data_IF_176012509497
#
_entry.id   IF_176012509497
#
_cell.length_a   1.000
_cell.length_b   1.000
_cell.length_c   1.000
_cell.angle_alpha   90.00
_cell.angle_beta   90.00
_cell.angle_gamma   90.00
#
_symmetry.space_group_name_H-M   'P 1'
#
loop_
_entity.id
_entity.type
_entity.pdbx_description
1 polymer ?
#
# COMPACT_ATOMS: atom_id res chain seq x y z
N UNK A 1 55.59 10.38 1.28
CA UNK A 1 54.51 10.98 0.68
C UNK A 1 53.75 11.27 -0.65
N UNK A 2 54.10 9.78 -1.05
CA UNK A 2 53.08 9.57 -1.94
C UNK A 2 52.04 8.34 -1.59
N UNK A 3 52.09 8.12 0.02
CA UNK A 3 51.16 7.05 0.27
C UNK A 3 49.90 8.09 1.19
N UNK A 4 50.35 9.60 1.32
CA UNK A 4 49.29 10.42 1.53
C UNK A 4 48.26 10.83 0.59
N UNK A 5 48.73 10.79 -0.60
CA UNK A 5 48.32 11.70 -1.91
C UNK A 5 47.00 10.45 -2.26
N UNK A 6 47.57 9.37 -2.36
CA UNK A 6 46.96 7.70 -2.73
C UNK A 6 45.55 7.82 -1.55
N UNK A 7 46.08 8.00 -0.40
CA UNK A 7 44.88 7.88 0.18
C UNK A 7 43.78 8.91 0.04
N UNK A 8 44.09 10.25 0.30
CA UNK A 8 43.67 11.15 0.04
C UNK A 8 42.77 11.63 -1.63
N UNK A 9 43.14 10.85 -2.41
CA UNK A 9 42.31 10.67 -3.79
C UNK A 9 41.05 9.45 -3.55
N UNK A 10 41.22 8.73 -2.89
CA UNK A 10 40.51 7.49 -2.98
C UNK A 10 39.10 7.76 -1.86
N UNK A 11 39.73 8.97 -0.26
CA UNK A 11 38.50 9.66 0.50
C UNK A 11 38.04 10.62 -0.37
N UNK A 12 38.48 11.32 -0.98
CA UNK A 12 38.00 12.30 -2.14
C UNK A 12 37.20 11.92 -3.26
N UNK A 13 37.58 10.78 -3.71
CA UNK A 13 36.41 9.66 -4.60
C UNK A 13 34.96 9.49 -3.91
N UNK A 14 35.18 9.34 -2.56
CA UNK A 14 34.33 8.91 -1.64
C UNK A 14 33.07 9.78 -1.58
N UNK A 15 33.95 11.05 -1.36
CA UNK A 15 32.83 12.28 -0.75
C UNK A 15 32.33 12.59 -1.90
N UNK A 16 32.88 12.78 -3.32
CA UNK A 16 31.92 12.70 -4.34
C UNK A 16 30.91 12.18 -4.33
N UNK A 17 31.14 10.89 -4.25
CA UNK A 17 30.00 9.65 -4.62
C UNK A 17 28.72 10.43 -3.97
N UNK A 18 29.39 10.24 -2.12
CA UNK A 18 28.32 10.61 -0.95
C UNK A 18 27.68 11.79 -1.49
N UNK A 19 28.18 13.09 -1.91
CA UNK A 19 27.51 13.96 -2.44
C UNK A 19 26.45 13.96 -3.31
N UNK A 20 26.67 12.94 -4.26
CA UNK A 20 25.73 13.00 -5.39
C UNK A 20 24.53 12.07 -4.63
N UNK A 21 24.89 11.09 -3.72
CA UNK A 21 23.29 10.38 -3.14
C UNK A 21 22.99 11.25 -2.35
N UNK A 22 23.50 12.08 -1.28
CA UNK A 22 22.97 13.16 -0.49
C UNK A 22 22.23 14.54 -1.72
N UNK A 23 22.55 14.77 -2.56
CA UNK A 23 22.13 15.68 -3.46
C UNK A 23 20.51 15.20 -3.64
N UNK A 24 20.98 13.33 -4.46
CA UNK A 24 19.26 12.76 -4.97
C UNK A 24 18.36 12.92 -3.85
N UNK A 25 18.95 12.22 -2.92
CA UNK A 25 18.40 12.31 -1.41
C UNK A 25 17.33 13.67 -0.91
N UNK A 26 17.99 14.20 -0.79
CA UNK A 26 18.02 15.65 -0.04
C UNK A 26 17.12 16.79 -1.32
N UNK A 27 16.93 15.95 -2.30
CA UNK A 27 16.63 16.89 -3.65
C UNK A 27 15.05 18.28 -3.37
N UNK A 28 14.33 17.75 -2.72
CA UNK A 28 13.12 18.29 -2.48
C UNK A 28 13.41 19.25 -0.97
N UNK A 29 13.96 18.62 -0.31
CA UNK A 29 14.16 19.96 0.81
C UNK A 29 15.41 20.42 0.51
N UNK A 30 16.15 20.53 -0.45
CA UNK A 30 16.87 21.53 -0.92
C UNK A 30 16.58 22.55 -2.19
N UNK A 31 15.45 21.66 -2.80
CA UNK A 31 15.21 22.91 -4.33
C UNK A 31 13.59 22.73 -4.10
N UNK A 32 12.98 22.25 -3.63
CA UNK A 32 11.26 22.45 -3.68
C UNK A 32 10.90 21.72 -4.65
N UNK A 33 9.68 21.43 -3.67
CA UNK A 33 8.33 20.51 -5.23
C UNK A 33 8.47 20.85 -6.23
N UNK A 34 8.28 22.44 -6.30
CA UNK A 34 8.31 23.24 -8.04
C UNK A 34 9.71 22.61 -9.07
N UNK A 35 10.52 22.11 -7.97
CA UNK A 35 11.70 21.63 -8.83
C UNK A 35 12.13 20.17 -9.14
N UNK A 36 10.97 19.03 -8.71
CA UNK A 36 10.54 17.93 -8.83
C UNK A 36 11.13 17.90 -10.23
N UNK A 37 10.19 18.20 -11.63
CA UNK A 37 9.94 17.73 -12.43
C UNK A 37 11.58 17.52 -13.13
N UNK A 38 12.88 18.77 -12.66
CA UNK A 38 13.69 18.97 -13.32
C UNK A 38 15.07 17.68 -12.45
N UNK A 39 14.66 16.83 -11.24
CA UNK A 39 15.30 16.17 -11.11
C UNK A 39 16.03 15.13 -11.37
N UNK A 40 15.15 14.23 -12.24
CA UNK A 40 15.84 13.56 -13.25
C UNK A 40 17.14 14.48 -14.23
N UNK A 41 17.13 14.79 -14.49
CA UNK A 41 17.95 15.75 -15.57
C UNK A 41 18.88 16.53 -14.91
N UNK A 42 18.98 17.15 -13.78
CA UNK A 42 20.24 17.82 -12.47
C UNK A 42 20.61 16.28 -12.43
N UNK A 43 19.61 15.30 -11.94
CA UNK A 43 21.01 14.38 -11.26
C UNK A 43 21.31 13.69 -12.22
N UNK A 44 20.91 13.81 -13.71
CA UNK A 44 22.03 12.74 -14.66
C UNK A 44 23.32 13.45 -15.13
N UNK A 45 22.62 15.25 -15.25
CA UNK A 45 23.91 15.94 -15.66
C UNK A 45 25.07 15.96 -13.81
N UNK A 46 24.74 15.93 -12.74
CA UNK A 46 25.54 15.58 -11.40
C UNK A 46 25.82 14.26 -11.79
N UNK A 47 25.14 13.35 -12.00
CA UNK A 47 25.61 12.25 -12.26
C UNK A 47 27.27 11.65 -13.39
N UNK A 48 27.18 12.87 -14.73
CA UNK A 48 28.11 12.88 -15.41
C UNK A 48 29.27 13.28 -14.99
N UNK A 49 28.85 14.63 -14.24
CA UNK A 49 30.01 15.57 -13.72
C UNK A 49 31.02 14.69 -12.77
N UNK A 50 30.16 13.46 -12.05
CA UNK A 50 31.03 13.00 -10.91
C UNK A 50 31.92 12.19 -11.76
N UNK A 51 31.36 11.50 -12.70
CA UNK A 51 31.99 10.45 -13.53
C UNK A 51 32.90 11.08 -14.41
N UNK A 52 33.32 12.02 -14.40
CA UNK A 52 34.37 12.77 -15.26
C UNK A 52 35.49 12.35 -14.12
N UNK A 53 34.91 13.28 -13.20
CA UNK A 53 36.43 13.21 -11.66
C UNK A 53 36.78 12.13 -11.38
N UNK A 54 35.64 11.32 -11.18
CA UNK A 54 36.34 9.85 -10.92
C UNK A 54 37.14 8.88 -11.66
N UNK A 55 37.06 9.48 -13.30
CA UNK A 55 37.56 8.84 -13.90
C UNK A 55 39.30 9.50 -14.34
N UNK A 56 38.91 10.75 -14.11
CA UNK A 56 40.67 11.70 -13.98
C UNK A 56 41.57 10.96 -12.64
N UNK A 57 40.95 10.54 -11.22
CA UNK A 57 41.25 9.66 -10.55
C UNK A 57 42.01 8.01 -10.31
N UNK A 58 41.09 7.36 -11.59
CA UNK A 58 41.13 6.58 -11.60
C UNK A 58 42.53 5.49 -11.81
N UNK A 59 43.44 6.12 -12.20
CA UNK A 59 45.47 5.72 -12.08
C UNK A 59 45.98 6.55 -10.44
N UNK A 60 45.37 7.09 -9.58
CA UNK A 60 45.90 7.34 -8.54
C UNK A 60 45.21 6.61 -7.27
N UNK A 61 43.51 5.99 -7.50
CA UNK A 61 43.46 5.22 -6.63
C UNK A 61 43.56 3.80 -6.82
N UNK A 62 44.47 2.97 -5.85
CA UNK A 62 45.22 2.21 -6.10
C UNK A 62 44.35 1.22 -5.61
N UNK A 63 43.83 1.00 -4.91
CA UNK A 63 42.27 0.02 -4.70
C UNK A 63 41.31 -0.03 -6.07
N UNK A 64 41.59 -0.83 -6.75
CA UNK A 64 40.83 -0.98 -7.46
C UNK A 64 39.50 -1.58 -7.68
N UNK A 65 39.19 -2.31 -6.57
CA UNK A 65 37.68 -2.77 -6.18
C UNK A 65 37.28 -1.84 -5.83
N UNK A 66 37.46 -0.61 -4.68
CA UNK A 66 36.57 -0.03 -4.28
C UNK A 66 36.43 1.62 -5.91
N UNK A 67 37.36 1.44 -6.78
CA UNK A 67 37.44 2.45 -7.68
C UNK A 67 36.26 2.01 -8.43
N UNK A 68 35.98 0.79 -8.65
CA UNK A 68 34.92 0.56 -9.49
C UNK A 68 33.76 -0.17 -8.56
N UNK A 69 33.47 -0.23 -7.41
CA UNK A 69 32.40 0.22 -6.48
C UNK A 69 32.12 1.35 -6.46
N UNK A 70 32.77 2.68 -6.77
CA UNK A 70 32.57 4.04 -6.41
C UNK A 70 31.98 4.42 -7.86
N UNK A 71 32.46 4.09 -8.75
CA UNK A 71 31.85 4.32 -10.43
C UNK A 71 30.51 3.52 -10.33
N UNK A 72 30.67 2.57 -9.97
CA UNK A 72 29.32 1.30 -10.20
C UNK A 72 28.59 2.19 -9.31
N UNK A 73 28.75 2.39 -8.22
CA UNK A 73 27.46 3.23 -7.13
C UNK A 73 26.77 4.69 -8.16
N UNK A 74 27.84 5.26 -8.78
CA UNK A 74 27.60 6.77 -9.31
C UNK A 74 27.03 6.34 -10.56
N UNK A 75 27.16 5.03 -11.37
CA UNK A 75 26.37 4.75 -12.58
C UNK A 75 24.97 4.36 -11.99
N UNK A 76 24.94 4.01 -10.96
CA UNK A 76 23.51 3.51 -10.64
C UNK A 76 22.41 4.57 -10.11
N UNK A 77 23.30 5.85 -9.72
CA UNK A 77 22.33 6.80 -8.94
C UNK A 77 20.93 7.19 -9.48
N UNK A 78 20.80 6.88 -10.71
CA UNK A 78 19.77 7.40 -11.59
C UNK A 78 18.92 5.65 -11.33
N UNK A 79 17.38 6.12 -11.56
CA UNK A 79 16.52 4.88 -11.41
C UNK A 79 16.38 4.25 -12.59
N UNK A 80 17.01 4.52 -13.70
CA UNK A 80 16.89 3.80 -14.65
C UNK A 80 18.00 2.29 -15.13
N UNK A 81 17.79 1.07 -15.41
CA UNK A 81 18.88 0.52 -15.87
C UNK A 81 20.02 0.96 -16.67
N UNK A 82 21.08 0.24 -15.66
CA UNK A 82 22.32 0.55 -16.73
C UNK A 82 23.28 -0.93 -16.46
N UNK A 83 23.46 -0.86 -17.83
CA UNK A 83 24.26 -2.14 -18.28
C UNK A 83 26.28 -1.95 -18.02
N UNK A 84 26.30 -0.45 -18.30
CA UNK A 84 27.64 -0.37 -17.80
C UNK A 84 28.10 -0.41 -16.00
N UNK A 85 26.54 0.18 -15.52
CA UNK A 85 26.52 -0.03 -14.03
C UNK A 85 27.08 -1.72 -13.58
N UNK A 86 26.12 -2.48 -13.95
CA UNK A 86 26.25 -3.98 -13.64
C UNK A 86 27.55 -4.58 -14.19
N UNK A 87 27.89 -4.41 -14.93
CA UNK A 87 29.42 -4.64 -15.53
C UNK A 87 30.51 -4.27 -14.38
N UNK A 88 30.06 -2.65 -14.11
CA UNK A 88 31.13 -2.17 -13.36
C UNK A 88 31.22 -2.88 -11.68
N UNK A 89 29.85 -3.06 -11.19
CA UNK A 89 30.03 -3.66 -10.48
C UNK A 89 30.18 -5.09 -9.61
N UNK A 90 29.66 -5.82 -10.86
CA UNK A 90 30.28 -7.36 -10.87
C UNK A 90 31.62 -7.17 -11.11
N UNK A 91 32.30 -6.13 -11.99
CA UNK A 91 33.94 -5.95 -11.25
C UNK A 91 34.07 -5.57 -10.07
N UNK A 92 33.38 -5.03 -9.12
CA UNK A 92 33.96 -4.58 -7.97
C UNK A 92 33.95 -5.56 -6.84
N UNK A 93 32.57 -7.02 -7.11
CA UNK A 93 32.22 -7.64 -6.51
C UNK A 93 33.66 -8.95 -6.72
N UNK A 94 33.78 -8.89 -7.72
CA UNK A 94 34.95 -10.18 -8.78
C UNK A 94 36.11 -10.14 -7.37
N UNK A 95 36.57 -8.73 -7.60
CA UNK A 95 38.17 -7.93 -7.28
C UNK A 95 38.23 -7.74 -5.44
N UNK A 96 36.92 -7.34 -4.37
CA UNK A 96 36.68 -7.74 -3.60
C UNK A 96 35.23 -8.60 -3.09
N UNK A 97 35.11 -9.73 -2.90
CA UNK A 97 34.02 -10.51 -2.71
C UNK A 97 33.30 -10.26 -1.39
N UNK A 98 33.86 -9.50 -0.24
CA UNK A 98 33.47 -9.45 1.29
C UNK A 98 32.53 -7.63 1.21
N UNK A 99 32.75 -7.23 0.43
CA UNK A 99 32.69 -5.54 -0.26
C UNK A 99 30.71 -5.75 -0.23
N UNK A 100 30.73 -5.60 0.86
CA UNK A 100 28.68 -5.60 1.24
C UNK A 100 28.42 -4.77 0.48
N UNK A 101 28.65 -3.38 0.19
CA UNK A 101 28.43 -2.51 -0.50
C UNK A 101 28.13 -2.64 -2.07
N UNK A 102 29.13 -3.35 -2.85
CA UNK A 102 29.41 -3.51 -3.96
C UNK A 102 28.25 -4.92 -4.18
N UNK A 103 27.79 -5.55 -3.51
CA UNK A 103 27.06 -6.62 -3.48
C UNK A 103 25.53 -5.98 -3.59
N UNK A 104 24.90 -4.43 -2.39
CA UNK A 104 24.07 -3.99 -2.60
C UNK A 104 23.55 -3.36 -3.71
N UNK A 105 24.89 -2.55 -4.64
CA UNK A 105 24.11 -1.53 -5.76
C UNK A 105 24.52 -2.82 -6.75
N UNK A 106 25.36 -4.33 -6.94
CA UNK A 106 25.06 -5.34 -7.91
C UNK A 106 23.57 -5.56 -7.70
N UNK A 107 22.95 -5.57 -6.72
CA UNK A 107 21.70 -6.17 -6.44
C UNK A 107 20.57 -5.10 -6.92
N UNK A 108 21.09 -4.12 -6.23
CA UNK A 108 20.15 -3.05 -7.13
C UNK A 108 20.11 -2.82 -8.60
N UNK A 109 20.75 -3.09 -9.13
CA UNK A 109 20.96 -3.24 -10.84
C UNK A 109 20.47 -4.51 -11.61
N UNK A 110 20.73 -5.48 -10.44
CA UNK A 110 19.73 -6.58 -11.33
C UNK A 110 17.93 -6.14 -10.66
N UNK A 111 17.55 -5.60 -9.40
CA UNK A 111 16.49 -5.30 -9.16
C UNK A 111 15.88 -3.88 -10.76
N UNK A 112 16.57 -3.23 -11.00
CA UNK A 112 15.98 -2.04 -12.25
C UNK A 112 16.25 -2.91 -13.41
N UNK A 113 16.72 -3.70 -13.30
CA UNK A 113 17.09 -5.34 -14.78
C UNK A 113 15.79 -5.92 -14.91
N UNK A 114 15.19 -6.16 -13.67
CA UNK A 114 13.63 -6.92 -12.99
C UNK A 114 14.04 -8.11 -13.12
N UNK A 115 15.48 -8.55 -12.86
CA UNK A 115 16.20 -9.83 -11.98
C UNK A 115 15.85 -10.20 -10.72
N UNK A 116 14.83 -10.32 -10.17
CA UNK A 116 14.50 -10.47 -8.58
C UNK A 116 14.75 -11.62 -8.23
N UNK A 117 15.42 -12.52 -9.42
CA UNK A 117 16.76 -13.83 -8.79
C UNK A 117 17.99 -13.58 -8.32
N UNK A 118 18.77 -12.85 -9.18
CA UNK A 118 19.65 -12.31 -9.21
C UNK A 118 19.77 -11.38 -8.60
N UNK A 119 19.08 -10.00 -8.00
CA UNK A 119 18.81 -9.33 -6.66
C UNK A 119 18.57 -10.15 -5.21
N UNK A 120 17.61 -11.13 -5.59
CA UNK A 120 17.62 -11.49 -3.88
C UNK A 120 18.82 -12.31 -3.61
N UNK A 121 19.51 -12.81 -4.58
CA UNK A 121 21.00 -13.63 -4.47
C UNK A 121 22.30 -12.68 -4.29
N UNK A 122 22.44 -11.18 -4.88
CA UNK A 122 23.54 -10.29 -4.21
C UNK A 122 23.12 -9.81 -2.85
N UNK A 123 21.73 -9.60 -2.56
CA UNK A 123 21.39 -9.03 -1.43
C UNK A 123 22.05 -9.92 -0.11
N UNK A 124 21.20 -11.71 -0.36
CA UNK A 124 21.97 -12.32 0.53
C UNK A 124 22.98 -13.01 0.77
N UNK A 125 23.93 -12.72 -0.39
CA UNK A 125 25.11 -12.62 -0.46
C UNK A 125 25.88 -11.63 0.80
N UNK A 126 25.93 -10.50 0.62
CA UNK A 126 26.16 -8.93 1.03
C UNK A 126 25.94 -9.57 2.73
N UNK A 127 24.42 -10.24 2.76
CA UNK A 127 24.32 -10.96 4.34
C UNK A 127 24.94 -12.28 5.36
N UNK A 128 25.70 -12.39 3.95
CA UNK A 128 26.55 -13.44 4.28
C UNK A 128 27.85 -13.31 4.85
N UNK A 129 28.20 -12.05 4.53
CA UNK A 129 29.93 -11.27 4.61
C UNK A 129 29.57 -10.60 5.81
N UNK A 130 28.47 -9.65 5.94
CA UNK A 130 27.56 -8.49 7.07
C UNK A 130 26.47 -8.35 7.33
N UNK A 131 26.02 -8.53 8.41
CA UNK A 131 24.78 -8.17 8.60
C UNK A 131 24.48 -6.31 8.55
N UNK A 132 23.23 -6.16 7.47
CA UNK A 132 23.27 -4.21 7.30
C UNK A 132 21.96 -3.82 7.09
N UNK A 133 21.48 -2.77 6.82
CA UNK A 133 20.04 -2.59 7.07
C UNK A 133 20.16 -2.42 5.68
N UNK A 134 21.16 -1.77 4.63
CA UNK A 134 20.74 -2.06 3.43
C UNK A 134 20.36 -3.15 2.72
N UNK A 135 20.94 -4.58 2.67
CA UNK A 135 20.63 -5.64 2.56
C UNK A 135 19.41 -5.96 2.85
N UNK A 136 19.26 -5.72 4.34
CA UNK A 136 17.94 -6.25 4.77
C UNK A 136 16.59 -5.56 4.00
N UNK A 137 16.77 -4.60 3.66
CA UNK A 137 15.56 -3.52 3.49
C UNK A 137 15.48 -3.95 2.12
N UNK A 138 16.51 -4.17 1.08
CA UNK A 138 16.27 -4.87 -0.73
C UNK A 138 16.11 -5.79 -0.04
N UNK A 139 16.52 -7.54 0.22
CA UNK A 139 15.90 -8.53 0.12
C UNK A 139 14.37 -8.30 0.86
N UNK A 140 13.93 -7.55 2.00
CA UNK A 140 12.11 -7.46 2.37
C UNK A 140 11.86 -7.07 0.87
N UNK A 141 12.07 -6.20 0.27
CA UNK A 141 11.90 -5.64 -0.98
C UNK A 141 11.59 -6.66 -2.22
N UNK A 142 12.53 -7.22 -2.35
CA UNK A 142 12.41 -8.60 -3.81
C UNK A 142 11.81 -9.56 -3.29
N UNK A 143 11.92 -10.11 -2.15
CA UNK A 143 11.08 -11.14 -1.61
C UNK A 143 8.98 -10.92 -1.55
N UNK A 144 8.89 -9.78 -2.01
CA UNK A 144 7.62 -9.88 -2.09
C UNK A 144 7.41 -9.27 -3.01
N UNK A 145 8.35 -9.27 -4.12
CA UNK A 145 7.75 -9.09 -5.93
C UNK A 145 8.42 -10.66 -6.27
N UNK A 146 8.47 -11.50 -5.66
CA UNK A 146 9.04 -12.98 -6.13
C UNK A 146 8.14 -13.65 -6.64
N UNK A 147 7.82 -14.31 -7.42
CA UNK A 147 6.67 -15.34 -8.03
C UNK A 147 6.84 -16.22 -7.43
N UNK A 148 5.96 -17.08 -6.85
CA UNK A 148 5.77 -18.78 -6.92
C UNK A 148 4.25 -19.36 -6.72
N UNK A 149 4.25 -19.96 -5.98
CA UNK A 149 2.83 -20.57 -5.98
C UNK A 149 1.81 -19.98 -4.34
N UNK A 150 0.75 -19.75 -4.41
CA UNK A 150 0.04 -19.19 -3.11
C UNK A 150 0.90 -19.34 -2.01
N UNK A 151 1.21 -20.08 -1.29
CA UNK A 151 1.59 -20.85 -0.33
C UNK A 151 2.97 -19.95 -0.18
N UNK A 152 4.08 -20.33 -0.97
CA UNK A 152 5.50 -19.80 -1.35
C UNK A 152 5.46 -18.14 -1.21
N UNK A 153 4.27 -17.40 -1.71
CA UNK A 153 4.41 -16.36 -1.88
C UNK A 153 4.28 -15.38 -0.78
N UNK A 154 3.09 -16.36 0.36
CA UNK A 154 2.38 -16.04 1.59
C UNK A 154 3.96 -15.83 2.33
N UNK A 155 4.94 -17.06 2.48
CA UNK A 155 5.87 -17.49 3.29
C UNK A 155 6.78 -15.74 2.91
N UNK A 156 6.94 -15.81 1.72
CA UNK A 156 7.37 -14.59 1.42
C UNK A 156 7.29 -13.51 2.04
N UNK A 157 6.30 -13.36 1.85
CA UNK A 157 5.60 -12.48 2.48
C UNK A 157 5.85 -12.48 3.86
N UNK A 158 6.13 -12.69 4.96
CA UNK A 158 6.47 -12.86 5.98
C UNK A 158 7.65 -13.36 6.54
N UNK A 159 8.88 -13.69 5.19
CA UNK A 159 10.00 -13.44 5.25
C UNK A 159 10.61 -12.05 5.47
N UNK A 160 9.74 -11.82 4.34
CA UNK A 160 10.03 -10.26 4.13
C UNK A 160 9.78 -9.28 5.31
N UNK A 161 8.30 -9.14 6.17
CA UNK A 161 8.34 -9.16 7.59
C UNK A 161 9.45 -8.90 7.88
N UNK A 162 9.81 -9.75 8.54
CA UNK A 162 10.80 -10.52 9.60
C UNK A 162 12.25 -9.36 8.86
N UNK A 163 12.74 -9.42 7.88
CA UNK A 163 13.95 -9.01 6.99
C UNK A 163 13.74 -7.15 7.31
N UNK A 164 12.59 -6.63 7.68
CA UNK A 164 12.22 -5.07 7.54
C UNK A 164 12.28 -4.72 8.96
N UNK A 165 11.97 -5.98 10.19
CA UNK A 165 12.02 -5.62 11.71
C UNK A 165 13.51 -5.52 11.72
N UNK A 166 14.32 -6.78 11.29
CA UNK A 166 15.53 -6.46 11.27
C UNK A 166 16.34 -5.89 11.02
N UNK A 167 16.07 -4.49 9.57
CA UNK A 167 16.88 -3.75 9.40
C UNK A 167 16.26 -2.25 10.50
N UNK A 168 15.37 -2.24 11.10
CA UNK A 168 14.81 -1.36 11.80
C UNK A 168 15.34 -1.40 13.18
N UNK A 169 15.55 -2.71 13.46
CA UNK A 169 16.63 -3.10 14.70
C UNK A 169 17.79 -2.49 14.84
N UNK A 170 18.49 -2.45 13.45
CA UNK A 170 20.00 -1.92 13.09
C UNK A 170 19.69 -0.94 13.34
N UNK A 171 18.75 0.41 13.05
CA UNK A 171 18.97 1.86 13.03
C UNK A 171 17.12 2.30 12.36
N UNK A 172 16.49 2.61 14.18
CA UNK A 172 15.35 2.47 14.68
C UNK A 172 15.10 4.27 14.16
N UNK A 173 16.39 5.13 13.80
CA UNK A 173 16.09 6.21 13.36
C UNK A 173 15.93 6.68 11.67
N UNK A 174 15.90 5.73 10.83
CA UNK A 174 16.39 5.42 9.24
C UNK A 174 14.96 5.02 9.01
N UNK A 175 14.03 5.90 8.55
CA UNK A 175 12.70 6.57 8.40
C UNK A 175 12.69 5.50 6.54
N UNK A 176 13.52 5.27 6.16
CA UNK A 176 13.82 4.18 4.70
C UNK A 176 13.16 2.78 5.31
N UNK A 177 14.22 2.39 6.57
CA UNK A 177 13.81 0.78 6.90
C UNK A 177 11.81 0.83 7.31
N UNK A 178 11.70 1.93 8.11
CA UNK A 178 10.00 1.93 8.52
C UNK A 178 9.18 2.28 7.53
N UNK A 179 9.51 3.09 6.13
CA UNK A 179 8.72 2.45 5.09
C UNK A 179 8.28 1.23 4.53
N UNK A 180 10.28 0.17 4.65
CA UNK A 180 9.82 -0.79 4.07
C UNK A 180 9.06 -1.72 4.74
N UNK A 181 9.33 -1.44 6.19
CA UNK A 181 8.38 -2.25 6.86
C UNK A 181 6.93 -2.55 7.05
N UNK A 182 6.73 -1.17 7.17
CA UNK A 182 5.11 -0.42 6.58
C UNK A 182 4.73 -1.44 4.79
N UNK A 183 5.57 -1.11 4.02
CA UNK A 183 4.99 -2.08 3.10
C UNK A 183 4.92 -3.31 2.73
N UNK A 184 6.05 -3.95 3.86
CA UNK A 184 5.94 -5.49 4.43
C UNK A 184 4.54 -5.97 5.06
N UNK A 185 4.36 -5.25 6.15
CA UNK A 185 2.85 -5.36 6.36
C UNK A 185 1.93 -5.14 6.19
N UNK A 186 1.80 -3.93 4.71
CA UNK A 186 0.75 -3.87 3.73
C UNK A 186 0.45 -4.96 3.34
N UNK A 187 1.87 -5.48 2.66
CA UNK A 187 1.35 -6.99 1.82
C UNK A 187 1.61 -7.77 2.29
N UNK A 188 1.53 -8.24 3.91
CA UNK A 188 0.86 -9.10 4.90
C UNK A 188 -0.86 -9.18 4.90
N UNK A 189 -1.00 -7.46 5.29
CA UNK A 189 -2.23 -7.29 5.35
C UNK A 189 -3.23 -7.86 4.04
N UNK A 190 -2.82 -7.78 3.16
CA UNK A 190 -3.75 -7.88 2.10
C UNK A 190 -3.58 -9.74 1.27
N UNK A 191 -2.53 -10.29 1.92
CA UNK A 191 -2.35 -11.64 1.85
C UNK A 191 -3.16 -12.38 2.57
N UNK A 192 -3.03 -12.27 4.37
CA UNK A 192 -2.96 -12.65 5.05
C UNK A 192 -4.43 -12.43 5.80
N UNK A 193 -5.29 -12.58 5.20
CA UNK A 193 -6.75 -12.37 5.66
C UNK A 193 -7.11 -11.10 6.16
N UNK A 194 -6.44 -9.65 5.92
CA UNK A 194 -6.87 -8.61 6.55
C UNK A 194 -7.08 -8.77 7.73
N UNK A 195 -5.97 -9.07 8.57
CA UNK A 195 -5.91 -8.81 10.32
C UNK A 195 -5.60 -7.40 10.24
N UNK A 196 -6.55 -7.29 11.11
CA UNK A 196 -6.74 -5.48 11.97
C UNK A 196 -5.88 -4.82 12.86
N UNK A 197 -4.53 -5.84 13.18
CA UNK A 197 -3.59 -5.70 13.95
C UNK A 197 -2.58 -5.81 13.07
N UNK A 198 -2.52 -6.14 11.77
CA UNK A 198 -1.29 -6.26 10.77
C UNK A 198 -1.70 -4.78 10.31
N UNK A 199 -2.69 -4.38 9.63
CA UNK A 199 -2.96 -2.71 9.39
C UNK A 199 -1.97 -2.02 10.25
N UNK A 200 -2.66 -2.00 11.82
CA UNK A 200 -2.27 -0.52 13.20
C UNK A 200 -0.60 -0.83 12.65
N UNK A 201 -0.43 -2.21 12.89
CA UNK A 201 1.47 -2.14 12.34
C UNK A 201 2.24 -1.21 11.49
N UNK A 202 1.10 -1.53 10.13
CA UNK A 202 1.52 -1.05 8.85
C UNK A 202 1.38 0.59 8.83
N UNK A 203 0.40 0.85 9.79
CA UNK A 203 0.23 2.36 9.78
C UNK A 203 1.14 3.16 10.88
N UNK A 204 1.41 2.52 11.93
CA UNK A 204 2.53 2.90 12.57
C UNK A 204 3.70 3.02 12.13
N UNK A 205 4.28 2.17 11.62
CA UNK A 205 5.61 1.92 10.49
C UNK A 205 5.50 2.94 9.58
N UNK A 206 4.51 3.33 8.81
CA UNK A 206 4.62 4.55 8.11
C UNK A 206 4.76 5.77 8.80
N UNK A 207 3.90 5.62 10.19
CA UNK A 207 4.02 7.28 10.79
C UNK A 207 5.30 7.77 11.43
N UNK A 208 6.65 6.69 11.64
CA UNK A 208 7.72 6.26 11.89
C UNK A 208 8.53 6.50 10.89
N UNK A 209 8.06 6.26 9.66
CA UNK A 209 9.17 6.77 8.10
C UNK A 209 8.63 8.29 8.10
N UNK A 210 7.62 8.29 8.30
CA UNK A 210 7.44 10.49 7.93
C UNK A 210 8.11 11.18 9.31
N UNK A 211 8.72 10.61 10.21
CA UNK A 211 9.76 11.44 11.19
C UNK A 211 11.10 11.91 10.41
N UNK A 212 11.32 11.41 9.12
CA UNK A 212 12.67 11.30 8.26
C UNK A 212 12.23 12.22 7.33
N UNK A 213 13.53 12.93 6.96
CA UNK A 213 12.89 13.97 5.82
C UNK A 213 12.78 13.52 4.70
N UNK A 214 13.72 12.53 4.22
CA UNK A 214 14.49 11.91 2.78
C UNK A 214 13.06 10.71 2.93
N UNK A 215 12.49 9.91 3.77
CA UNK A 215 11.93 9.03 3.81
C UNK A 215 10.13 10.00 3.44
N UNK A 216 9.92 10.97 4.37
CA UNK A 216 8.67 11.74 3.74
C UNK A 216 8.67 12.36 2.15
N UNK A 217 9.56 13.02 2.26
CA UNK A 217 10.23 12.90 0.67
C UNK A 217 10.11 11.88 -0.52
N UNK A 218 9.91 10.34 -0.42
CA UNK A 218 9.56 9.26 -1.09
C UNK A 218 8.15 9.44 -2.16
N UNK A 219 7.58 9.38 -2.94
CA UNK A 219 6.64 9.14 -3.42
C UNK A 219 6.12 8.03 -2.87
N UNK A 220 6.67 6.81 -2.54
CA UNK A 220 6.48 5.48 -2.35
C UNK A 220 5.62 5.35 -1.12
N UNK A 221 5.85 6.55 -0.09
CA UNK A 221 5.53 6.38 1.26
C UNK A 221 4.08 7.13 0.92
N UNK A 222 3.89 7.68 0.75
CA UNK A 222 2.54 8.92 0.23
C UNK A 222 1.77 7.99 -0.33
N UNK A 223 1.72 7.31 -1.42
CA UNK A 223 1.12 6.39 -1.93
C UNK A 223 0.80 4.97 -1.54
N UNK A 224 1.87 4.59 -1.23
CA UNK A 224 1.22 3.00 -0.48
C UNK A 224 0.39 3.29 1.01
N UNK A 225 1.06 4.20 1.31
CA UNK A 225 0.13 4.85 2.93
C UNK A 225 -1.39 5.46 2.24
N UNK A 226 -1.57 6.30 1.46
CA UNK A 226 -2.94 6.24 0.47
C UNK A 226 -3.62 5.35 0.37
N UNK A 227 -3.20 4.35 0.37
CA UNK A 227 -3.95 3.05 -0.18
C UNK A 227 -4.30 2.54 0.77
N UNK A 228 -3.66 2.19 1.83
CA UNK A 228 -4.21 1.99 3.69
C UNK A 228 -5.37 2.82 4.11
N UNK A 229 -5.47 4.24 3.79
CA UNK A 229 -6.50 4.83 4.23
C UNK A 229 -7.77 4.78 3.14
N UNK A 230 -7.41 4.53 1.76
CA UNK A 230 -8.32 4.11 0.99
C UNK A 230 -9.04 2.86 1.50
N UNK A 231 -8.46 1.95 2.24
CA UNK A 231 -8.99 0.45 2.96
C UNK A 231 -9.78 1.41 3.57
N UNK A 232 -9.32 2.09 4.14
CA UNK A 232 -9.80 2.53 5.82
C UNK A 232 -11.23 3.34 5.63
N UNK A 233 -11.59 3.75 4.52
CA UNK A 233 -12.48 5.05 4.05
C UNK A 233 -11.98 6.03 4.76
N UNK A 234 -10.83 6.11 4.74
CA UNK A 234 -10.03 7.70 5.31
C UNK A 234 -10.01 8.66 4.19
N UNK A 235 -11.00 9.05 3.32
CA UNK A 235 -10.53 9.29 2.00
C UNK A 235 -10.13 10.88 2.05
N UNK A 236 -9.92 11.24 2.89
CA UNK A 236 -9.22 12.90 3.23
C UNK A 236 -7.87 12.68 2.68
N UNK A 237 -7.06 11.80 3.58
CA UNK A 237 -5.91 11.54 3.88
C UNK A 237 -5.32 10.72 2.96
N UNK A 238 -6.26 9.81 1.77
CA UNK A 238 -6.17 9.06 0.71
C UNK A 238 -5.62 9.77 -0.30
N UNK A 239 -6.77 10.88 -0.86
CA UNK A 239 -6.48 11.91 -1.49
C UNK A 239 -5.61 12.78 -1.73
N UNK A 240 -5.63 13.30 -0.59
CA UNK A 240 -3.86 14.43 -0.13
C UNK A 240 -2.50 12.96 -0.06
N UNK A 241 -2.68 12.02 0.06
CA UNK A 241 -1.65 11.42 -0.12
C UNK A 241 -1.14 10.94 -1.88
N UNK A 242 -1.92 10.24 -1.85
CA UNK A 242 -2.11 10.14 -3.67
C UNK A 242 -1.23 11.52 -4.22
N UNK A 243 -2.35 12.51 -4.12
CA UNK A 243 -2.16 14.25 -4.66
C UNK A 243 -0.38 14.62 -4.24
N UNK A 244 0.21 14.17 -2.72
CA UNK A 244 1.81 14.44 -2.54
C UNK A 244 2.68 13.25 -3.35
N UNK A 245 1.89 12.26 -3.74
CA UNK A 245 2.84 11.71 -4.18
C UNK A 245 2.89 11.57 -6.05
N UNK A 246 2.04 12.13 -6.59
CA UNK A 246 1.97 12.86 -7.93
C UNK A 246 2.92 14.24 -7.81
N UNK A 247 2.81 14.66 -6.89
CA UNK A 247 4.06 16.19 -6.98
C UNK A 247 5.26 15.67 -6.92
N UNK A 248 5.40 14.67 -6.03
CA UNK A 248 7.04 14.03 -5.65
C UNK A 248 7.55 13.07 -6.77
N UNK A 249 6.61 12.57 -7.90
CA UNK A 249 6.98 11.88 -8.61
C UNK A 249 5.81 11.99 -10.25
N UNK A 250 6.08 13.28 -10.93
CA UNK A 250 5.23 13.90 -11.67
C UNK A 250 5.14 12.55 -13.19
N UNK A 251 6.47 11.85 -13.28
CA UNK A 251 6.42 10.86 -14.60
C UNK A 251 5.51 9.78 -14.18
N UNK A 252 5.25 9.74 -12.76
CA UNK A 252 4.40 7.87 -12.42
C UNK A 252 3.31 8.85 -12.24
N UNK A 253 2.54 7.78 -13.11
CA UNK A 253 0.74 8.09 -13.81
C UNK A 253 -0.08 7.67 -12.32
N UNK A 254 0.09 6.39 -11.50
CA UNK A 254 -0.52 5.57 -10.60
C UNK A 254 -1.50 6.40 -10.20
N UNK A 255 -0.21 7.26 -8.60
CA UNK A 255 -1.06 8.22 -8.10
C UNK A 255 -1.92 9.18 -8.54
N UNK A 256 -2.23 9.78 -9.30
CA UNK A 256 -2.89 11.07 -10.30
C UNK A 256 -3.93 9.95 -10.74
N UNK A 257 -3.78 8.98 -11.44
CA UNK A 257 -5.09 7.42 -11.65
C UNK A 257 -5.68 7.11 -10.50
N UNK A 258 -5.13 7.27 -9.20
CA UNK A 258 -5.89 7.13 -8.44
C UNK A 258 -6.61 7.94 -7.50
N UNK A 259 -6.18 9.03 -7.50
CA UNK A 259 -6.83 10.09 -6.84
C UNK A 259 -8.12 10.56 -7.95
N UNK A 260 -8.04 10.69 -9.10
CA UNK A 260 -9.06 10.53 -9.83
C UNK A 260 -10.52 9.61 -10.08
N UNK A 261 -9.63 8.28 -10.07
CA UNK A 261 -10.89 7.26 -9.63
C UNK A 261 -11.32 7.66 -8.25
N UNK A 262 -10.86 7.68 -6.81
CA UNK A 262 -11.29 7.79 -5.77
C UNK A 262 -12.42 9.02 -5.90
N UNK A 263 -12.26 10.12 -6.64
CA UNK A 263 -13.33 11.21 -6.77
C UNK A 263 -14.07 10.63 -7.68
N UNK A 264 -14.09 10.44 -8.39
CA UNK A 264 -14.83 9.63 -9.52
C UNK A 264 -15.68 8.71 -8.92
N UNK A 265 -15.14 7.71 -7.88
CA UNK A 265 -15.80 7.27 -7.17
C UNK A 265 -16.92 7.75 -5.77
N UNK A 266 -16.41 8.63 -5.11
CA UNK A 266 -16.83 9.61 -4.24
C UNK A 266 -18.33 10.38 -5.18
N UNK A 267 -18.34 11.19 -6.71
CA UNK A 267 -19.17 11.76 -7.05
C UNK A 267 -19.94 10.39 -7.35
N UNK A 268 -20.17 9.32 -7.49
CA UNK A 268 -20.98 8.31 -7.90
C UNK A 268 -21.75 7.85 -6.40
N UNK A 269 -21.17 7.90 -5.43
CA UNK A 269 -21.54 7.30 -3.89
C UNK A 269 -22.82 8.55 -3.98
N UNK A 270 -22.29 9.99 -3.56
CA UNK A 270 -22.73 11.07 -3.65
C UNK A 270 -23.87 11.04 -4.65
N UNK A 271 -24.22 11.25 -5.84
CA UNK A 271 -25.17 11.04 -6.79
C UNK A 271 -25.94 10.08 -6.26
N UNK A 272 -25.60 8.91 -6.69
CA UNK A 272 -26.53 7.63 -6.80
C UNK A 272 -27.38 7.35 -5.31
N UNK A 273 -26.78 7.61 -4.56
CA UNK A 273 -27.39 7.71 -2.78
C UNK A 273 -28.52 8.59 -3.31
N UNK A 274 -28.50 10.19 -3.26
CA UNK A 274 -29.26 10.88 -3.27
C UNK A 274 -30.69 10.60 -4.16
N UNK A 275 -30.27 10.32 -5.44
CA UNK A 275 -31.16 9.69 -6.77
C UNK A 275 -31.60 8.17 -6.41
N UNK A 276 -31.24 8.04 -5.25
CA UNK A 276 -31.73 6.27 -4.92
C UNK A 276 -31.35 5.44 -6.15
N UNK A 277 -30.11 5.49 -6.77
CA UNK A 277 -29.67 4.19 -7.94
C UNK A 277 -30.36 4.53 -9.29
N UNK A 278 -31.19 5.89 -9.43
CA UNK A 278 -31.73 6.25 -10.64
C UNK A 278 -32.70 5.72 -10.92
N UNK A 279 -33.60 5.24 -10.11
CA UNK A 279 -34.42 4.04 -10.60
C UNK A 279 -35.50 4.70 -10.33
N UNK A 280 -36.65 4.64 -11.35
CA UNK A 280 -37.60 5.42 -11.90
C UNK A 280 -38.72 5.43 -10.40
N UNK A 281 -39.43 6.40 -10.27
CA UNK A 281 -40.29 6.11 -9.39
C UNK A 281 -41.02 4.72 -8.89
N UNK A 282 -42.08 4.63 -9.90
CA UNK A 282 -43.21 3.51 -9.78
C UNK A 282 -42.16 2.52 -9.32
N UNK A 283 -40.70 1.78 -10.24
CA UNK A 283 -40.22 0.44 -10.05
C UNK A 283 -39.64 0.87 -8.25
N UNK A 284 -38.84 2.09 -7.78
CA UNK A 284 -38.58 2.21 -6.68
C UNK A 284 -40.00 1.78 -5.63
N UNK A 285 -40.80 2.15 -5.31
CA UNK A 285 -42.00 2.20 -4.99
C UNK A 285 -42.12 1.10 -4.53
N UNK A 286 -42.38 -0.38 -5.91
CA UNK A 286 -43.01 -1.25 -5.80
C UNK A 286 -41.78 -2.41 -4.78
N UNK A 287 -40.08 -1.74 -5.21
CA UNK A 287 -39.31 -2.34 -4.31
C UNK A 287 -39.31 -2.52 -2.97
N UNK A 288 -39.77 -0.84 -2.57
CA UNK A 288 -39.76 -0.51 -0.76
C UNK A 288 -41.31 -1.28 -0.06
N UNK A 289 -42.23 -0.86 -1.44
CA UNK A 289 -43.38 -1.95 -0.33
C UNK A 289 -43.60 -3.12 -0.39
N UNK A 290 -42.28 -4.10 -1.15
CA UNK A 290 -41.94 -5.59 -0.92
C UNK A 290 -41.51 -5.25 0.49
N UNK A 291 -40.76 -4.64 1.02
CA UNK A 291 -39.83 -4.65 2.47
C UNK A 291 -41.00 -5.57 3.05
N UNK A 292 -40.65 -6.83 4.17
CA UNK A 292 -41.27 -7.15 5.07
C UNK A 292 -39.84 -7.68 6.21
N UNK A 293 -41.03 -8.24 7.21
CA UNK A 293 -40.15 -9.07 8.28
C UNK A 293 -39.37 -9.91 7.95
N UNK A 294 -39.97 -10.50 6.80
CA UNK A 294 -38.98 -12.15 5.99
C UNK A 294 -37.89 -11.51 5.65
N UNK A 295 -37.72 -10.68 5.42
CA UNK A 295 -36.08 -9.81 4.26
C UNK A 295 -35.16 -9.37 5.32
N UNK A 296 -35.38 -9.82 6.75
CA UNK A 296 -34.54 -9.78 8.11
C UNK A 296 -33.88 -11.23 8.27
N UNK A 297 -34.60 -12.17 7.71
CA UNK A 297 -34.12 -13.67 7.97
C UNK A 297 -34.15 -13.85 9.35
N UNK A 298 -32.88 -14.64 9.83
CA UNK A 298 -32.45 -15.08 11.26
C UNK A 298 -32.80 -13.87 12.16
N UNK A 299 -33.13 -12.26 11.75
CA UNK A 299 -32.83 -10.92 12.64
C UNK A 299 -33.94 -10.72 12.61
N UNK A 300 -35.17 -11.31 12.12
CA UNK A 300 -36.31 -11.31 12.37
C UNK A 300 -37.13 -11.20 13.69
N UNK A 301 -36.46 -12.07 14.10
CA UNK A 301 -37.27 -12.08 15.51
C UNK A 301 -36.46 -11.54 16.67
N UNK A 302 -35.88 -10.20 16.12
CA UNK A 302 -35.34 -9.49 17.05
C UNK A 302 -33.62 -9.73 17.53
N UNK A 303 -33.11 -11.22 16.92
CA UNK A 303 -32.22 -11.48 17.74
C UNK A 303 -30.96 -11.92 16.94
N UNK A 304 -30.00 -11.32 17.75
CA UNK A 304 -28.45 -11.64 16.89
C UNK A 304 -27.65 -12.38 18.15
N UNK A 305 -27.54 -13.79 17.30
CA UNK A 305 -25.98 -14.62 18.08
C UNK A 305 -24.91 -14.08 17.56
N UNK A 306 -24.12 -13.27 18.47
CA UNK A 306 -22.76 -13.02 17.80
C UNK A 306 -22.23 -14.48 17.85
N UNK A 307 -21.02 -13.95 17.04
CA UNK A 307 -19.71 -15.15 16.89
C UNK A 307 -19.27 -15.38 18.49
N UNK A 308 -19.25 -14.98 19.14
CA UNK A 308 -19.09 -15.66 20.97
C UNK A 308 -20.25 -16.21 21.70
N UNK A 309 -21.33 -16.61 20.65
CA UNK A 309 -22.38 -17.29 21.39
C UNK A 309 -23.73 -16.14 21.83
N UNK A 310 -23.67 -14.97 22.12
CA UNK A 310 -24.12 -13.89 23.06
C UNK A 310 -25.12 -14.07 22.26
N UNK A 311 -26.59 -13.68 22.43
CA UNK A 311 -28.00 -13.81 22.14
C UNK A 311 -28.10 -12.21 22.24
N UNK A 312 -28.37 -11.41 21.52
CA UNK A 312 -28.54 -9.89 21.52
C UNK A 312 -30.27 -9.59 21.28
N UNK A 313 -30.73 -8.48 21.48
CA UNK A 313 -32.09 -7.93 20.70
C UNK A 313 -31.62 -7.26 20.01
N UNK A 314 -32.36 -7.16 18.68
CA UNK A 314 -31.87 -6.07 17.30
C UNK A 314 -33.33 -5.27 17.25
N UNK A 315 -33.19 -3.99 17.28
CA UNK A 315 -33.97 -3.03 17.12
C UNK A 315 -34.00 -2.21 15.48
N UNK A 316 -35.12 -3.36 15.05
CA UNK A 316 -35.11 -2.35 13.80
C UNK A 316 -35.17 -0.68 13.72
N UNK A 317 -34.06 -0.47 12.46
CA UNK A 317 -34.21 1.24 13.02
C UNK A 317 -33.98 1.74 11.28
N UNK A 318 -34.67 2.52 10.62
CA UNK A 318 -34.02 3.39 9.36
C UNK A 318 -33.09 4.01 9.21
N UNK A 319 -32.80 4.01 7.33
CA UNK A 319 -31.69 4.27 7.88
C UNK A 319 -31.12 5.64 8.18
N UNK A 320 -31.86 6.49 7.79
CA UNK A 320 -31.64 7.78 8.14
C UNK A 320 -31.14 8.10 9.97
N UNK A 321 -31.52 7.24 10.70
CA UNK A 321 -31.22 7.09 12.31
C UNK A 321 -30.18 6.28 12.44
N UNK A 322 -29.21 6.37 11.73
CA UNK A 322 -27.74 5.67 11.69
C UNK A 322 -26.88 6.26 12.54
N UNK A 323 -26.38 6.16 13.35
CA UNK A 323 -25.01 7.03 14.13
C UNK A 323 -24.21 6.53 13.30
N UNK A 324 -23.02 8.02 13.06
CA UNK A 324 -21.43 7.54 12.63
C UNK A 324 -20.49 6.55 14.01
N UNK A 325 -21.01 5.39 13.94
CA UNK A 325 -20.45 4.57 14.93
C UNK A 325 -21.57 3.45 14.71
N UNK A 326 -20.56 2.17 15.87
CA UNK A 326 -20.96 0.49 15.50
C UNK A 326 -22.55 1.01 16.45
N UNK A 327 -23.41 0.77 15.89
CA UNK A 327 -24.93 0.96 16.18
C UNK A 327 -25.44 -0.09 16.54
N UNK A 328 -25.01 -0.70 18.03
CA UNK A 328 -25.29 -1.94 18.79
C UNK A 328 -26.19 -2.13 18.81
N UNK A 329 -26.60 -3.43 18.98
CA UNK A 329 -28.42 -3.94 18.86
C UNK A 329 -29.07 -3.18 18.21
N UNK A 330 -28.73 -2.64 17.22
CA UNK A 330 -29.49 -2.18 15.78
C UNK A 330 -29.85 -3.10 14.24
N UNK A 331 -30.57 -3.13 13.21
CA UNK A 331 -30.77 -3.51 12.47
C UNK A 331 -31.04 -2.81 11.45
N UNK A 332 -30.85 -2.65 10.60
CA UNK A 332 -30.98 -2.12 9.24
C UNK A 332 -31.68 -2.99 8.18
N UNK A 333 -32.50 -2.92 7.54
CA UNK A 333 -33.16 -3.62 6.37
C UNK A 333 -33.53 -2.82 5.43
N UNK A 334 -33.00 -2.97 3.98
CA UNK A 334 -33.39 -2.15 2.76
C UNK A 334 -33.42 -2.52 1.65
N UNK A 335 -33.28 -2.32 0.55
CA UNK A 335 -33.32 -2.57 -1.04
C UNK A 335 -32.30 -2.10 -1.62
N UNK A 336 -31.14 -3.05 -2.24
CA UNK A 336 -30.45 -2.78 -3.29
C UNK A 336 -30.93 -1.89 -4.72
N UNK A 337 -30.60 -0.58 -4.75
CA UNK A 337 -31.08 0.29 -5.72
C UNK A 337 -30.01 0.75 -7.14
N UNK A 338 -28.97 0.22 -6.43
CA UNK A 338 -27.38 0.42 -7.50
C UNK A 338 -26.35 -0.39 -7.00
N UNK A 339 -25.73 -0.96 -8.08
CA UNK A 339 -24.28 -0.71 -7.53
C UNK A 339 -22.86 0.01 -7.61
N UNK A 340 -22.01 0.23 -7.14
CA UNK A 340 -21.28 1.29 -7.15
C UNK A 340 -19.93 1.05 -7.54
N UNK A 341 -19.24 1.69 -9.31
CA UNK A 341 -18.52 0.52 -9.40
C UNK A 341 -17.14 1.76 -9.23
N UNK A 342 -16.05 1.13 -8.40
CA UNK A 342 -15.19 1.27 -8.58
C UNK A 342 -13.52 1.10 -9.51
N UNK A 343 -12.37 1.36 -9.45
CA UNK A 343 -11.57 0.85 -9.92
C UNK A 343 -10.58 -0.81 -9.35
N UNK A 344 -11.21 -0.58 -8.34
CA UNK A 344 -10.81 -1.86 -7.21
C UNK A 344 -11.52 -2.99 -7.26
N UNK A 345 -11.40 -4.03 -6.93
CA UNK A 345 -12.50 -5.19 -6.60
C UNK A 345 -12.69 -5.14 -5.29
N UNK A 346 -12.39 -4.35 -4.72
CA UNK A 346 -12.29 -4.32 -3.27
C UNK A 346 -12.15 -2.69 -2.15
N UNK A 347 -13.68 -2.31 -2.21
CA UNK A 347 -14.72 -3.08 -1.55
C UNK A 347 -16.01 -3.47 -2.34
N UNK A 348 -16.89 -4.31 -2.81
CA UNK A 348 -18.01 -4.46 -3.51
C UNK A 348 -19.21 -3.36 -2.99
N UNK A 349 -19.35 -2.12 -3.21
CA UNK A 349 -20.04 -1.15 -3.07
C UNK A 349 -21.73 -0.79 -4.01
N UNK A 350 -22.68 -0.36 -2.93
CA UNK A 350 -23.55 -0.86 -3.87
C UNK A 350 -24.69 0.43 -2.59
N UNK A 351 -25.79 0.82 -3.09
CA UNK A 351 -26.78 1.90 -2.08
C UNK A 351 -28.39 1.04 -1.75
N UNK A 352 -28.41 1.40 0.01
CA UNK A 352 -28.88 0.94 0.11
C UNK A 352 -30.55 1.65 0.49
N UNK A 353 -31.28 1.72 0.15
CA UNK A 353 -32.39 2.19 0.16
C UNK A 353 -33.51 1.46 1.06
N UNK A 354 -34.63 2.21 2.05
CA UNK A 354 -35.83 1.88 2.64
C UNK A 354 -36.48 2.91 2.19
N UNK A 355 -37.51 3.03 3.17
CA UNK A 355 -38.75 3.83 3.21
C UNK A 355 -38.61 5.26 3.21
N UNK A 356 -37.72 5.73 4.08
CA UNK A 356 -36.69 6.77 4.94
C UNK A 356 -35.55 7.23 4.01
N UNK A 357 -34.71 6.49 3.80
CA UNK A 357 -33.55 6.77 3.48
C UNK A 357 -32.97 6.04 2.46
N UNK A 358 -31.56 6.28 2.02
CA UNK A 358 -30.89 5.56 1.03
C UNK A 358 -29.32 5.77 1.86
N UNK A 359 -28.46 5.03 1.58
CA UNK A 359 -27.16 4.61 2.39
C UNK A 359 -26.29 3.60 1.28
N UNK A 360 -25.24 4.57 1.22
CA UNK A 360 -23.96 3.61 0.26
C UNK A 360 -23.62 2.54 1.32
N UNK A 361 -23.64 1.43 0.86
CA UNK A 361 -22.86 0.23 1.78
C UNK A 361 -21.66 -0.26 0.86
N UNK A 362 -20.34 -0.16 2.01
CA UNK A 362 -19.08 -0.79 1.29
C UNK A 362 -19.04 -2.25 1.67
N UNK A 363 -18.99 -3.43 1.49
CA UNK A 363 -18.77 -4.68 1.97
C UNK A 363 -17.21 -5.26 1.12
N UNK A 364 -16.12 -5.74 2.59
CA UNK A 364 -14.86 -5.94 2.12
C UNK A 364 -15.09 -7.81 2.52
N UNK A 365 -13.97 -8.02 1.97
CA UNK A 365 -14.03 -9.44 2.12
C UNK A 365 -14.85 -10.55 1.16
N UNK A 366 -15.23 -10.13 0.20
CA UNK A 366 -16.05 -10.93 -0.53
C UNK A 366 -15.51 -11.20 -1.76
N UNK A 367 -15.91 -12.77 -2.45
CA UNK A 367 -15.35 -13.09 -3.46
C UNK A 367 -15.64 -12.55 -5.10
N UNK A 368 -15.22 -12.21 -5.40
CA UNK A 368 -15.85 -11.66 -7.08
C UNK A 368 -16.59 -12.00 -7.91
N UNK A 369 -17.94 -11.38 -8.05
CA UNK A 369 -19.22 -11.72 -8.65
C UNK A 369 -19.84 -12.65 -7.08
N UNK A 370 -19.58 -12.50 -6.12
CA UNK A 370 -19.50 -12.46 -4.79
C UNK A 370 -21.40 -11.50 -4.17
N UNK A 371 -21.55 -10.24 -5.05
CA UNK A 371 -22.48 -9.12 -4.10
C UNK A 371 -23.79 -9.52 -4.68
N UNK A 372 -24.16 -8.32 -4.45
CA UNK A 372 -25.98 -8.04 -4.34
C UNK A 372 -26.63 -7.64 -5.62
N UNK A 373 -27.60 -7.67 -5.89
CA UNK A 373 -28.04 -7.45 -7.39
C UNK A 373 -29.70 -6.33 -7.00
N UNK A 374 -29.52 -5.28 -8.20
CA UNK A 374 -30.85 -4.44 -8.60
C UNK A 374 -31.58 -5.16 -8.00
N UNK A 375 -32.52 -4.90 -6.56
CA UNK A 375 -34.10 -5.53 -5.71
C UNK A 375 -34.20 -6.26 -4.98
N UNK A 376 -32.49 -6.92 -4.61
CA UNK A 376 -32.31 -7.69 -3.29
C UNK A 376 -32.97 -6.64 -2.31
N UNK A 377 -33.23 -7.55 -0.97
CA UNK A 377 -33.07 -6.81 0.28
C UNK A 377 -32.35 -7.43 0.60
N UNK A 378 -31.47 -6.62 1.51
CA UNK A 378 -30.40 -6.64 2.52
C UNK A 378 -30.18 -6.59 3.95
N UNK A 379 -30.06 -6.93 4.68
CA UNK A 379 -30.30 -6.55 6.13
C UNK A 379 -29.24 -6.92 6.79
N UNK A 380 -28.66 -6.08 7.98
CA UNK A 380 -27.16 -5.30 8.05
C UNK A 380 -27.55 -5.16 9.83
N UNK A 381 -26.75 -6.34 10.76
CA UNK A 381 -27.04 -6.11 12.36
C UNK A 381 -25.83 -5.43 12.74
N UNK A 382 -25.66 -4.97 13.59
CA UNK A 382 -25.22 -4.20 14.15
C UNK A 382 -24.33 -2.84 13.44
N UNK A 383 -24.90 -2.21 12.25
CA UNK A 383 -24.62 -1.68 11.33
C UNK A 383 -23.09 -0.47 11.80
N UNK A 384 -22.10 -0.60 10.93
CA UNK A 384 -20.69 0.62 11.55
C UNK A 384 -21.19 1.60 10.10
N UNK A 385 -21.59 2.58 11.05
CA UNK A 385 -21.88 3.65 10.57
C UNK A 385 -20.87 4.62 10.18
N UNK A 386 -20.16 5.27 8.97
CA UNK A 386 -19.00 5.71 8.95
C UNK A 386 -19.15 7.12 8.20
N UNK A 387 -19.19 8.20 8.77
CA UNK A 387 -19.20 9.41 8.40
C UNK A 387 -17.52 10.10 7.51
N UNK A 388 -18.31 10.15 6.57
CA UNK A 388 -17.24 10.71 5.11
C UNK A 388 -17.32 12.39 5.19
N UNK A 389 -16.52 13.04 5.75
CA UNK A 389 -15.90 14.37 5.17
C UNK A 389 -15.00 14.54 4.36
N UNK A 390 -14.78 15.16 3.20
CA UNK A 390 -14.18 15.08 2.16
C UNK A 390 -14.24 16.53 1.98
N UNK A 391 -13.01 17.43 1.66
CA UNK A 391 -12.71 18.34 1.13
C UNK A 391 -11.18 18.41 -0.13
N UNK A 392 -11.37 18.36 -1.01
CA UNK A 392 -10.67 18.04 -1.96
C UNK A 392 -10.65 18.95 -2.91
N UNK A 393 -9.35 20.13 -3.09
CA UNK A 393 -9.60 20.76 -3.93
C UNK A 393 -11.10 21.50 -4.43
N UNK A 394 -11.50 21.66 -5.28
CA UNK A 394 -13.01 22.20 -5.59
C UNK A 394 -14.32 21.42 -5.33
N UNK A 395 -14.08 20.19 -4.53
CA UNK A 395 -15.18 19.07 -4.20
C UNK A 395 -15.33 18.95 -3.13
N UNK A 396 -16.32 19.04 -2.38
CA UNK A 396 -17.06 18.59 -1.37
C UNK A 396 -18.02 17.78 -0.98
N UNK A 397 -17.60 16.52 -0.24
CA UNK A 397 -18.20 15.22 0.04
C UNK A 397 -18.58 15.41 1.84
N UNK A 398 -20.11 15.13 1.83
CA UNK A 398 -20.59 15.44 3.08
C UNK A 398 -21.90 14.02 3.14
N UNK A 399 -21.65 12.60 3.77
CA UNK A 399 -22.52 11.37 3.33
C UNK A 399 -22.28 10.35 4.77
N UNK A 400 -22.93 9.63 4.98
CA UNK A 400 -23.18 8.67 5.91
C UNK A 400 -22.67 7.40 5.27
N UNK A 401 -21.75 6.56 4.94
CA UNK A 401 -21.76 5.22 4.92
C UNK A 401 -21.76 4.06 6.02
N UNK A 402 -22.20 3.02 5.29
CA UNK A 402 -22.34 1.32 6.28
C UNK A 402 -21.15 0.71 5.74
N UNK A 403 -20.34 0.75 6.23
CA UNK A 403 -19.02 -0.25 6.66
C UNK A 403 -19.20 -1.68 7.08
N UNK A 404 -18.81 -3.07 5.95
CA UNK A 404 -19.70 -4.44 6.10
C UNK A 404 -17.95 -5.04 6.47
N UNK A 405 -17.30 -5.41 6.86
CA UNK A 405 -16.54 -5.95 6.95
C UNK A 405 -16.52 -7.26 6.60
N UNK A 406 -16.87 -8.27 6.89
CA UNK A 406 -17.51 -9.46 6.54
C UNK A 406 -18.97 -9.66 5.67
N UNK A 407 -18.84 -10.19 4.78
CA UNK A 407 -20.31 -10.52 4.03
C UNK A 407 -21.13 -11.98 4.68
N UNK A 408 -20.61 -12.46 5.72
CA UNK A 408 -21.54 -13.04 6.51
C UNK A 408 -22.29 -12.94 7.33
N UNK A 409 -22.12 -11.49 7.93
CA UNK A 409 -23.09 -10.58 8.72
C UNK A 409 -24.38 -10.34 8.06
N UNK A 410 -24.48 -10.06 6.42
CA UNK A 410 -25.38 -10.06 5.87
C UNK A 410 -26.31 -10.82 5.76
N UNK A 411 -27.84 -10.16 5.67
CA UNK A 411 -28.72 -11.69 5.05
C UNK A 411 -29.45 -10.94 4.04
N UNK A 412 -29.37 -11.58 2.77
CA UNK A 412 -29.71 -11.03 1.50
C UNK A 412 -31.21 -12.42 0.99
N UNK A 413 -32.45 -11.25 0.67
CA UNK A 413 -33.61 -12.24 0.51
C UNK A 413 -34.20 -13.30 1.25
N UNK A 414 -33.56 -12.60 2.56
CA UNK A 414 -34.28 -13.44 3.91
C UNK A 414 -32.91 -14.57 4.48
N UNK A 415 -32.31 -14.61 3.39
CA UNK A 415 -31.24 -16.07 3.80
C UNK A 415 -30.28 -15.17 4.33
N UNK A 416 -29.15 -16.13 5.18
CA UNK A 416 -27.67 -15.93 5.65
C UNK A 416 -26.51 -15.86 4.66
N UNK A 417 -25.98 -14.80 4.37
CA UNK A 417 -25.33 -14.97 3.48
C UNK A 417 -24.12 -15.95 3.65
N UNK A 418 -23.46 -17.14 2.50
CA UNK A 418 -23.19 -18.47 3.04
C UNK A 418 -21.79 -18.47 2.90
N UNK A 419 -20.22 -18.70 3.58
CA UNK A 419 -19.36 -18.75 3.79
C UNK A 419 -18.26 -18.84 2.27
N UNK A 420 -18.99 -19.79 1.63
CA UNK A 420 -18.69 -19.29 0.27
C UNK A 420 -18.75 -18.01 -0.95
N UNK A 421 -19.27 -17.27 -0.15
CA UNK A 421 -19.47 -15.37 -0.54
C UNK A 421 -18.41 -15.06 -0.16
N UNK A 422 -17.43 -15.11 0.79
CA UNK A 422 -16.37 -13.96 1.77
C UNK A 422 -15.04 -15.07 0.97
N UNK A 423 -14.31 -14.24 0.74
CA UNK A 423 -13.12 -14.41 0.31
C UNK A 423 -11.91 -15.11 1.17
N UNK A 424 -11.77 -16.18 1.07
CA UNK A 424 -10.55 -17.23 1.98
C UNK A 424 -9.57 -16.06 2.40
N UNK A 425 -9.25 -16.16 3.50
CA UNK A 425 -8.47 -15.68 4.25
C UNK A 425 -7.23 -16.40 4.13
N UNK A 426 -6.37 -16.27 3.26
CA UNK A 426 -5.61 -17.57 3.19
C UNK A 426 -4.66 -17.51 4.56
N UNK A 427 -5.40 -18.49 5.81
CA UNK A 427 -4.51 -18.88 6.95
C UNK A 427 -4.28 -20.01 6.80
N UNK A 428 -3.39 -21.06 5.33
CA UNK A 428 -3.27 -22.50 5.53
C UNK A 428 -2.09 -22.57 6.59
N UNK A 429 -3.19 -23.01 7.90
CA UNK A 429 -2.70 -23.90 8.97
C UNK A 429 -2.31 -25.15 8.72
N UNK A 430 -0.96 -25.82 8.10
CA UNK A 430 -1.46 -27.12 7.65
C UNK A 430 -0.65 -27.65 8.83
N UNK A 431 -1.23 -28.15 9.78
CA UNK A 431 -0.62 -29.46 10.97
C UNK A 431 -0.24 -30.08 10.11
N UNK A 432 1.09 -30.50 10.62
CA UNK A 432 2.02 -31.38 10.14
C UNK A 432 1.57 -32.73 10.79
N UNK A 433 1.01 -33.89 9.92
CA UNK A 433 0.97 -35.63 10.05
C UNK A 433 2.44 -36.04 10.62
N UNK A 434 2.35 -36.39 11.31
CA UNK A 434 3.39 -37.16 12.31
C UNK A 434 4.62 -38.21 10.96
#
# INVERSE_FOLDING_TARGET
MADNATSDSLETAKKLVDELYEYRDHYVERFGMEKVTQKADDLDGKMRETLVKLDEMKDTIKNKAEYFLLRGRTLNVVGKFSNEALETLSKAVKLDPKSVEAWNHLGECYWKNSDMAGAKNCFSGALGHEKNKVSLRNLSMVMRQLRGSPDERQQLIKDSVEKAKEAVQLDISDGTSWLILGNAYLSLFFSGGQDPKVLKQCMSAYSQAERDLVAKSNPDLSFNRAMSYKYQEEYQQALEGFHTASQLDPSWTDPLTEEKALLTYLDNIVTLTEKRGKLKPKKLNAYLNSLSVKDFGPYAGGSYTSPHGQTIELAPIPTTDLAPEVNSNKVICGKVVCSVESNSTVPFTFCLSDKKGCVAVTVYNMVQGGGVKIGDSVAIPEPFGQKVQVKHKDKTYDFLSVRVDSPLVMVVNGNKVRASKQAASVLSVRTVPE
#
